data_IF_377913598490
#
_entry.id   IF_377913598490
#
_cell.length_a   1.000
_cell.length_b   1.000
_cell.length_c   1.000
_cell.angle_alpha   90.00
_cell.angle_beta   90.00
_cell.angle_gamma   90.00
#
_symmetry.space_group_name_H-M   'P 1'
#
loop_
_entity.id
_entity.type
_entity.pdbx_description
1 polymer ?
#
# COMPACT_ATOMS: atom_id res chain seq x y z
N UNK A 1 -3.30 -18.15 -39.05
CA UNK A 1 -3.34 -17.30 -38.53
C UNK A 1 -3.76 -17.63 -37.00
N UNK A 2 -4.49 -18.78 -36.77
CA UNK A 2 -4.84 -19.61 -35.20
C UNK A 2 -3.86 -19.63 -34.47
N UNK A 3 -2.80 -20.02 -35.14
CA UNK A 3 -1.10 -19.97 -33.94
C UNK A 3 -0.77 -18.90 -33.04
N UNK A 4 -0.93 -17.85 -34.35
CA UNK A 4 -0.73 -16.22 -33.71
C UNK A 4 -1.87 -15.52 -32.72
N UNK A 5 -3.11 -16.03 -33.41
CA UNK A 5 -4.33 -15.97 -31.85
C UNK A 5 -4.32 -16.43 -30.87
N UNK A 6 -3.84 -17.51 -30.94
CA UNK A 6 -3.13 -18.22 -29.77
C UNK A 6 -2.41 -18.35 -28.68
N UNK A 7 -1.22 -18.03 -29.10
CA UNK A 7 -0.16 -17.33 -28.52
C UNK A 7 -0.30 -15.83 -28.69
N UNK A 8 -0.97 -14.89 -29.14
CA UNK A 8 -1.16 -13.61 -28.32
C UNK A 8 -2.17 -13.79 -27.07
N UNK A 9 -3.33 -14.64 -26.89
CA UNK A 9 -4.24 -15.12 -25.77
C UNK A 9 -3.12 -15.44 -24.60
N UNK A 10 -2.57 -16.52 -24.64
CA UNK A 10 -1.84 -16.87 -23.47
C UNK A 10 -0.73 -15.99 -22.78
N UNK A 11 -0.10 -14.99 -24.44
CA UNK A 11 0.99 -13.84 -23.82
C UNK A 11 0.17 -12.70 -22.85
N UNK A 12 -1.59 -12.48 -23.32
CA UNK A 12 -2.43 -11.55 -22.63
C UNK A 12 -2.72 -12.49 -21.30
N UNK A 13 -2.91 -13.37 -21.42
CA UNK A 13 -2.98 -13.99 -19.71
C UNK A 13 -2.13 -13.98 -19.16
N UNK A 14 -0.72 -14.13 -19.17
CA UNK A 14 0.50 -13.86 -18.30
C UNK A 14 0.94 -12.85 -18.36
N UNK A 15 -0.05 -11.78 -18.74
CA UNK A 15 0.30 -10.43 -18.68
C UNK A 15 -0.45 -10.21 -17.67
N UNK A 16 -1.98 -10.71 -17.83
CA UNK A 16 -2.92 -10.21 -16.81
C UNK A 16 -2.74 -10.82 -15.31
N UNK A 17 -1.98 -11.75 -15.38
CA UNK A 17 -1.63 -12.35 -14.19
C UNK A 17 -0.52 -11.57 -13.58
N UNK A 18 0.71 -11.23 -14.49
CA UNK A 18 1.63 -10.43 -13.68
C UNK A 18 1.27 -8.81 -13.41
N UNK A 19 -0.03 -8.25 -14.26
CA UNK A 19 -0.39 -7.36 -13.66
C UNK A 19 -1.36 -7.30 -12.37
N UNK A 20 -2.08 -8.32 -12.41
CA UNK A 20 -2.64 -8.58 -11.57
C UNK A 20 -2.22 -8.77 -10.03
N UNK A 21 -1.10 -9.76 -10.11
CA UNK A 21 -0.02 -9.89 -8.97
C UNK A 21 0.55 -8.88 -8.59
N UNK A 22 0.93 -7.74 -9.24
CA UNK A 22 1.54 -6.37 -9.03
C UNK A 22 0.84 -5.56 -8.73
N UNK A 23 -0.44 -5.52 -8.80
CA UNK A 23 -1.30 -4.73 -8.35
C UNK A 23 -2.14 -5.30 -6.94
N UNK A 24 -2.02 -6.47 -6.69
CA UNK A 24 -2.26 -7.04 -5.12
C UNK A 24 -1.35 -6.92 -4.00
N UNK A 25 -0.23 -7.02 -4.81
CA UNK A 25 0.91 -6.39 -3.97
C UNK A 25 0.92 -5.17 -3.87
N UNK A 26 0.76 -3.97 -4.49
CA UNK A 26 0.47 -3.00 -4.22
C UNK A 26 -0.81 -2.52 -3.40
N UNK A 27 -1.81 -3.72 -3.55
CA UNK A 27 -2.80 -2.94 -2.69
C UNK A 27 -2.37 -3.54 -1.11
N UNK A 28 -1.81 -4.24 -1.43
CA UNK A 28 -1.29 -4.72 0.00
C UNK A 28 -0.62 -3.64 0.78
N UNK A 29 -0.10 -2.91 0.13
CA UNK A 29 0.98 -1.48 0.88
C UNK A 29 -0.06 -0.02 1.34
N UNK A 30 -1.39 -0.55 0.89
CA UNK A 30 -1.87 0.81 0.37
C UNK A 30 -3.56 0.86 1.48
N UNK A 31 -2.57 0.48 3.07
CA UNK A 31 -3.73 0.31 4.21
C UNK A 31 -3.59 1.64 4.86
N UNK A 32 -5.18 1.89 5.01
CA UNK A 32 -5.78 2.79 6.07
C UNK A 32 -6.34 2.54 6.96
N UNK A 33 -5.73 3.52 8.12
CA UNK A 33 -6.23 3.20 9.47
C UNK A 33 -8.01 4.02 10.02
N UNK A 34 -8.68 3.23 10.15
CA UNK A 34 -9.66 3.97 10.83
C UNK A 34 -10.01 3.65 12.45
N UNK A 35 -9.89 4.83 13.28
CA UNK A 35 -9.91 4.75 15.03
C UNK A 35 -11.28 5.43 15.57
N UNK A 36 -12.35 4.28 15.50
CA UNK A 36 -13.24 4.87 16.41
C UNK A 36 -13.13 4.74 18.18
N UNK A 37 -13.24 6.03 18.68
CA UNK A 37 -13.16 5.88 20.29
C UNK A 37 -14.51 6.70 20.57
N UNK A 38 -15.11 6.06 21.75
CA UNK A 38 -16.40 6.18 22.86
C UNK A 38 -15.65 6.69 23.88
N UNK A 39 -16.09 7.44 24.18
CA UNK A 39 -15.78 7.83 26.01
C UNK A 39 -17.12 6.90 26.94
N UNK A 40 -16.40 6.57 27.95
CA UNK A 40 -17.26 5.63 28.91
C UNK A 40 -17.07 6.53 30.38
N UNK A 41 -17.77 6.94 30.80
CA UNK A 41 -18.05 7.54 32.30
C UNK A 41 -17.21 8.73 32.46
N UNK A 42 -17.33 9.88 31.11
CA UNK A 42 -16.20 10.59 31.20
C UNK A 42 -14.74 10.76 31.55
N UNK A 43 -14.36 9.14 31.34
CA UNK A 43 -13.06 8.67 32.04
C UNK A 43 -12.31 8.47 31.31
N UNK A 44 -12.65 7.24 30.90
CA UNK A 44 -12.03 6.00 29.59
C UNK A 44 -12.54 5.79 28.44
N UNK A 45 -11.94 5.77 27.51
CA UNK A 45 -12.54 5.19 26.01
C UNK A 45 -12.25 3.62 25.79
N UNK A 46 -13.52 3.53 25.09
CA UNK A 46 -13.81 2.37 24.36
C UNK A 46 -12.98 2.50 23.12
N UNK A 47 -12.18 2.17 22.49
CA UNK A 47 -11.76 2.34 20.79
C UNK A 47 -11.15 0.80 20.06
N UNK A 48 -11.82 1.13 19.16
CA UNK A 48 -12.00 0.23 17.94
C UNK A 48 -10.51 0.91 17.01
N UNK A 49 -9.83 0.17 16.37
CA UNK A 49 -8.97 0.39 15.71
C UNK A 49 -9.25 -0.89 14.36
N UNK A 50 -9.03 -0.69 12.90
CA UNK A 50 -9.56 -1.19 11.86
C UNK A 50 -8.64 -0.93 10.95
N UNK A 51 -7.77 -1.92 10.47
CA UNK A 51 -6.89 -1.74 8.56
C UNK A 51 -8.20 -2.11 7.97
N UNK A 52 -7.78 -0.80 7.15
CA UNK A 52 -8.86 -0.89 5.86
C UNK A 52 -7.83 -1.10 4.79
N UNK A 53 -8.55 -1.47 3.26
CA UNK A 53 -7.96 -1.60 2.37
C UNK A 53 -9.00 -1.61 1.25
N UNK A 54 -9.05 -1.09 0.63
CA UNK A 54 -9.87 -0.28 -0.58
C UNK A 54 -11.44 -0.59 -0.04
N UNK A 55 -11.88 -0.07 1.18
CA UNK A 55 -13.21 -0.35 2.04
C UNK A 55 -12.93 -1.38 2.48
N UNK A 56 -12.57 -2.67 2.59
CA UNK A 56 -12.46 -3.81 3.50
C UNK A 56 -11.74 -4.02 4.49
N UNK A 57 -12.66 -3.93 5.39
CA UNK A 57 -11.65 -4.51 7.18
C UNK A 57 -10.63 -5.57 6.95
N UNK A 58 -9.42 -5.79 6.83
CA UNK A 58 -8.47 -6.46 7.13
C UNK A 58 -8.48 -7.27 8.28
N UNK A 59 -8.20 -6.38 9.55
CA UNK A 59 -8.23 -7.07 10.99
C UNK A 59 -8.54 -5.70 11.88
N UNK A 60 -9.27 -6.13 12.79
CA UNK A 60 -9.82 -5.17 13.86
C UNK A 60 -8.84 -5.31 15.30
N UNK A 61 -8.98 -4.61 16.02
CA UNK A 61 -8.53 -4.43 17.48
C UNK A 61 -9.34 -3.38 17.97
N UNK A 62 -9.94 -4.18 19.58
CA UNK A 62 -10.82 -3.66 20.49
C UNK A 62 -9.94 -3.36 21.47
N UNK A 63 -9.70 -1.98 22.23
CA UNK A 63 -9.57 -1.81 23.37
C UNK A 63 -10.50 -0.93 24.50
N UNK A 64 -10.12 -1.66 25.67
CA UNK A 64 -11.22 -1.22 26.58
C UNK A 64 -10.38 -0.43 27.55
N UNK A 65 -11.03 0.62 27.93
CA UNK A 65 -10.14 1.36 29.10
C UNK A 65 -9.28 2.09 28.77
N UNK A 66 -9.08 2.85 27.59
CA UNK A 66 -7.93 3.53 27.21
C UNK A 66 -8.18 4.89 27.78
N UNK A 67 -6.72 5.27 28.21
CA UNK A 67 -6.74 6.56 28.50
C UNK A 67 -5.97 7.56 27.72
N UNK A 68 -5.27 7.04 26.25
CA UNK A 68 -4.45 7.75 26.25
C UNK A 68 -3.78 6.82 25.06
N UNK A 69 -2.54 7.72 24.21
CA UNK A 69 -2.38 6.93 22.95
C UNK A 69 -0.43 7.41 22.78
N UNK A 70 0.54 5.89 22.71
CA UNK A 70 1.52 6.69 22.78
C UNK A 70 2.49 5.69 21.13
N UNK A 71 3.32 6.33 20.53
CA UNK A 71 4.01 5.97 19.39
C UNK A 71 5.60 5.19 20.35
N UNK A 72 5.33 3.51 19.52
CA UNK A 72 6.55 3.12 20.03
C UNK A 72 7.58 3.04 18.57
N UNK A 73 8.77 3.28 19.04
CA UNK A 73 9.72 3.26 17.84
C UNK A 73 10.66 2.14 17.74
N UNK A 74 10.64 1.32 16.97
CA UNK A 74 11.47 0.00 16.72
C UNK A 74 12.29 0.04 15.44
N UNK A 75 13.71 1.01 15.94
CA UNK A 75 14.79 0.98 15.13
C UNK A 75 15.70 -0.40 14.88
N UNK A 76 15.84 -1.05 13.64
CA UNK A 76 16.40 -2.34 13.33
C UNK A 76 17.98 -1.95 12.25
N UNK A 77 19.47 -2.28 12.79
CA UNK A 77 20.09 -2.23 11.99
C UNK A 77 21.13 -1.19 12.55
N UNK A 78 22.16 -0.87 12.07
CA UNK A 78 23.43 -0.13 12.25
C UNK A 78 24.07 0.95 10.80
N UNK A 79 24.13 1.82 10.68
CA UNK A 79 24.71 2.85 9.61
C UNK A 79 23.83 3.11 8.89
N UNK A 80 24.30 3.08 7.20
CA UNK A 80 23.51 3.87 6.36
C UNK A 80 22.36 2.83 6.21
N UNK A 81 22.01 1.53 6.64
CA UNK A 81 20.76 0.52 6.19
C UNK A 81 19.87 0.08 7.68
N UNK A 82 19.71 1.29 8.48
CA UNK A 82 19.35 1.35 9.67
C UNK A 82 17.58 1.88 9.16
N UNK A 83 16.79 0.82 9.25
CA UNK A 83 15.40 0.65 8.44
C UNK A 83 14.74 0.78 10.24
N UNK A 84 13.96 1.91 10.43
CA UNK A 84 13.02 2.39 11.59
C UNK A 84 11.07 2.16 11.43
N UNK A 85 10.72 0.84 12.12
CA UNK A 85 9.41 1.13 11.99
C UNK A 85 8.78 1.41 12.91
N UNK A 86 7.72 2.29 13.20
CA UNK A 86 7.13 2.67 14.08
C UNK A 86 5.60 2.16 14.58
N UNK A 87 4.61 1.58 15.57
CA UNK A 87 3.80 1.39 15.75
C UNK A 87 2.96 2.54 17.22
N UNK A 88 1.53 2.80 16.91
CA UNK A 88 0.86 3.16 17.68
C UNK A 88 0.43 2.13 18.73
N UNK A 89 0.25 2.79 20.00
CA UNK A 89 -0.53 1.59 21.06
C UNK A 89 -1.11 2.58 22.06
N UNK A 90 -2.38 1.81 22.29
CA UNK A 90 -3.49 2.67 22.96
C UNK A 90 -2.81 2.30 24.88
N UNK A 91 -3.02 3.19 25.17
CA UNK A 91 -2.60 3.07 26.84
C UNK A 91 -3.57 2.83 27.82
N UNK A 92 -4.29 1.08 27.88
CA UNK A 92 -5.12 1.20 29.08
C UNK A 92 -4.89 1.51 30.51
N UNK A 93 -5.83 1.48 31.31
CA UNK A 93 -5.45 1.65 32.74
C UNK A 93 -5.59 -0.08 33.43
N UNK A 94 -5.50 -1.20 32.86
CA UNK A 94 -4.78 -2.44 33.70
C UNK A 94 -3.28 -2.38 33.17
N UNK A 95 -2.63 -1.02 32.72
CA UNK A 95 -1.15 -1.09 32.37
C UNK A 95 -1.00 -1.80 30.84
N UNK A 96 -1.95 -2.49 30.36
CA UNK A 96 -1.81 -3.15 28.89
C UNK A 96 -1.15 -2.29 27.71
N UNK A 97 -0.57 -2.68 27.23
CA UNK A 97 -0.36 -1.75 25.67
C UNK A 97 -1.17 -2.57 24.87
N UNK A 98 -2.03 -2.10 23.82
CA UNK A 98 -2.75 -2.48 22.90
C UNK A 98 -1.92 -1.84 21.33
N UNK A 99 -1.24 -2.40 20.29
CA UNK A 99 -0.97 -2.28 19.07
C UNK A 99 -2.28 -1.74 18.24
N UNK A 100 -2.37 -0.69 17.88
CA UNK A 100 -3.29 -0.26 17.28
C UNK A 100 -3.60 -0.77 15.68
N UNK A 101 -2.38 -0.98 15.02
CA UNK A 101 -2.11 -1.39 13.53
C UNK A 101 -0.80 -2.33 13.71
N UNK A 102 -0.63 -3.28 12.98
CA UNK A 102 0.68 -4.40 13.12
C UNK A 102 0.88 -3.52 11.37
N UNK A 103 -0.05 -3.41 10.36
CA UNK A 103 0.33 -2.67 8.97
C UNK A 103 0.63 -1.78 8.12
N UNK A 104 0.41 -0.74 9.86
CA UNK A 104 0.53 0.77 9.74
C UNK A 104 1.46 0.98 10.15
N UNK A 105 2.81 0.77 10.14
CA UNK A 105 3.79 0.77 10.48
C UNK A 105 4.92 2.00 10.32
N UNK A 106 4.67 2.98 9.21
CA UNK A 106 5.57 4.40 9.20
C UNK A 106 5.55 5.10 9.83
N UNK A 107 6.82 5.56 10.20
CA UNK A 107 7.37 6.61 11.35
C UNK A 107 6.20 7.67 11.27
N UNK A 108 6.46 8.27 10.06
CA UNK A 108 5.62 9.08 10.02
C UNK A 108 4.45 9.60 10.18
N UNK A 109 3.61 8.69 9.66
CA UNK A 109 2.55 8.31 9.49
C UNK A 109 1.51 7.78 10.52
N UNK A 110 2.41 6.84 11.62
CA UNK A 110 2.59 6.74 13.06
C UNK A 110 2.57 7.76 13.73
N UNK A 111 3.15 8.77 13.49
CA UNK A 111 3.54 9.94 14.21
C UNK A 111 2.22 11.16 14.24
N UNK A 112 1.60 10.83 12.86
CA UNK A 112 0.52 11.57 13.15
C UNK A 112 -0.87 11.41 13.30
N UNK A 113 -0.49 10.08 13.50
CA UNK A 113 -1.83 9.44 14.36
C UNK A 113 -1.84 9.46 15.84
N UNK A 114 -0.65 9.62 16.18
CA UNK A 114 -0.57 10.11 17.58
C UNK A 114 -0.66 11.49 18.03
N UNK A 115 -0.41 12.33 17.15
CA UNK A 115 -0.39 13.68 17.13
C UNK A 115 -1.82 14.17 17.01
N UNK A 116 -2.63 13.44 16.14
CA UNK A 116 -3.97 13.88 15.78
C UNK A 116 -5.15 13.04 17.71
N UNK A 117 -4.79 11.72 17.74
CA UNK A 117 -5.31 11.05 18.32
C UNK A 117 -4.95 11.91 19.79
N UNK A 118 -4.13 11.74 20.22
CA UNK A 118 -3.10 12.70 21.78
C UNK A 118 -3.95 13.40 22.42
N UNK A 119 -4.43 15.19 21.76
CA UNK A 119 -5.06 16.50 22.27
C UNK A 119 -6.34 15.55 22.50
N UNK A 120 -7.02 15.08 21.78
CA UNK A 120 -8.66 14.39 21.48
C UNK A 120 -8.67 13.85 22.60
N UNK A 121 -8.10 13.15 23.10
CA UNK A 121 -8.09 11.96 24.18
C UNK A 121 -7.83 12.48 25.55
N UNK A 122 -6.73 13.39 25.86
CA UNK A 122 -6.98 14.35 26.59
C UNK A 122 -7.98 15.06 26.93
N UNK A 123 -8.48 15.62 25.70
CA UNK A 123 -9.52 16.83 25.75
C UNK A 123 -10.91 16.43 25.82
N UNK A 124 -11.06 14.92 25.96
CA UNK A 124 -12.51 13.82 26.25
C UNK A 124 -13.30 14.04 25.24
N UNK A 125 -12.69 14.62 24.25
CA UNK A 125 -13.93 14.84 22.65
C UNK A 125 -14.56 13.42 22.34
N UNK A 126 -15.90 13.23 22.17
CA UNK A 126 -16.46 12.45 21.69
C UNK A 126 -17.67 12.37 20.85
N UNK A 127 -17.80 11.46 20.14
CA UNK A 127 -17.13 10.81 19.47
C UNK A 127 -15.69 10.71 18.82
N UNK A 128 -14.27 10.10 18.75
CA UNK A 128 -13.36 10.30 18.54
C UNK A 128 -13.72 9.17 17.02
N UNK A 129 -14.06 9.85 15.63
CA UNK A 129 -13.54 9.47 14.76
C UNK A 129 -12.86 9.73 13.74
N UNK A 130 -12.29 9.07 13.17
CA UNK A 130 -11.11 9.44 12.67
C UNK A 130 -10.65 8.54 11.40
N UNK A 131 -10.23 8.93 10.22
CA UNK A 131 -9.74 7.86 9.04
C UNK A 131 -8.43 8.06 8.53
N UNK A 132 -7.48 7.73 9.09
CA UNK A 132 -5.72 8.37 8.82
C UNK A 132 -5.68 6.93 6.85
N UNK A 133 -5.08 7.79 5.87
CA UNK A 133 -4.72 7.55 5.13
C UNK A 133 -3.59 6.72 5.02
N UNK A 134 -3.46 6.05 3.64
CA UNK A 134 -1.96 5.21 3.43
C UNK A 134 -0.75 6.16 3.84
N UNK A 135 0.30 5.81 3.62
CA UNK A 135 1.55 6.73 3.26
C UNK A 135 1.67 7.40 1.95
N UNK A 136 1.71 8.88 2.16
CA UNK A 136 2.01 9.57 0.46
C UNK A 136 2.61 8.73 -0.44
N UNK A 137 4.16 8.36 0.51
CA UNK A 137 5.23 7.97 -0.53
C UNK A 137 5.15 6.96 -0.94
N UNK A 138 4.34 5.78 0.14
CA UNK A 138 4.21 4.44 -0.62
C UNK A 138 3.55 4.11 -1.37
N UNK A 139 1.98 5.35 -1.19
CA UNK A 139 0.94 5.45 -2.69
C UNK A 139 1.69 6.10 -4.07
N UNK A 140 2.28 7.02 -3.74
CA UNK A 140 3.39 7.35 -5.01
C UNK A 140 3.87 6.30 -5.33
N UNK A 141 5.19 5.56 -5.11
CA UNK A 141 5.77 4.65 -5.35
C UNK A 141 4.83 3.76 -6.13
N UNK A 142 3.89 2.64 -5.56
CA UNK A 142 3.36 2.29 -6.00
C UNK A 142 2.46 2.49 -7.27
N UNK A 143 1.92 3.95 -7.57
CA UNK A 143 1.66 4.32 -8.31
C UNK A 143 2.13 4.19 -9.91
N UNK A 144 3.29 4.74 -9.20
CA UNK A 144 4.67 4.65 -10.24
C UNK A 144 5.19 3.72 -10.93
N UNK A 145 5.27 2.33 -10.07
CA UNK A 145 5.59 1.42 -10.37
C UNK A 145 4.58 0.86 -11.38
N UNK A 146 3.12 0.81 -10.75
CA UNK A 146 2.19 0.13 -11.72
C UNK A 146 1.80 1.24 -13.21
N UNK A 147 2.16 2.50 -13.23
CA UNK A 147 2.43 3.07 -14.06
C UNK A 147 3.16 2.90 -15.18
N UNK A 148 4.58 2.74 -14.98
CA UNK A 148 5.87 1.71 -15.29
C UNK A 148 5.72 0.62 -16.21
N UNK A 149 5.05 -0.02 -15.34
CA UNK A 149 4.61 -1.52 -15.71
C UNK A 149 3.33 -1.51 -16.88
N UNK A 150 2.78 -0.60 -16.87
CA UNK A 150 1.45 -0.84 -17.63
C UNK A 150 1.72 -0.19 -18.81
N UNK A 151 3.13 1.16 -18.90
CA UNK A 151 3.65 1.41 -20.64
C UNK A 151 4.53 0.45 -21.15
N UNK A 152 5.08 -0.23 -20.27
CA UNK A 152 6.38 -1.33 -20.73
C UNK A 152 5.10 -2.50 -21.33
N UNK A 153 3.68 -3.20 -20.58
CA UNK A 153 2.77 -3.94 -21.11
C UNK A 153 2.39 -3.44 -22.55
N UNK A 154 2.12 -1.63 -22.78
CA UNK A 154 1.74 -1.35 -23.83
C UNK A 154 3.03 -0.93 -25.02
N UNK A 155 3.87 -1.32 -24.87
CA UNK A 155 5.00 -1.51 -25.82
C UNK A 155 5.46 -2.86 -26.27
N UNK A 156 4.63 -3.53 -25.26
CA UNK A 156 4.82 -5.33 -25.76
C UNK A 156 4.30 -5.69 -27.12
N UNK A 157 2.93 -5.26 -25.96
CA UNK A 157 1.50 -5.54 -27.24
C UNK A 157 1.55 -4.72 -28.38
N UNK A 158 2.44 -3.67 -28.65
CA UNK A 158 2.49 -3.07 -29.50
C UNK A 158 3.54 -3.50 -30.65
N UNK A 159 4.63 -4.53 -30.21
CA UNK A 159 5.53 -4.99 -30.83
C UNK A 159 4.69 -6.62 -31.30
N UNK A 160 4.23 -7.18 -30.56
CA UNK A 160 3.38 -8.15 -30.93
C UNK A 160 2.54 -7.83 -32.11
N UNK A 161 1.89 -7.11 -32.51
CA UNK A 161 0.97 -6.72 -33.06
C UNK A 161 1.68 -6.07 -34.35
N UNK A 162 2.37 -5.35 -34.26
CA UNK A 162 2.99 -4.79 -35.52
C UNK A 162 4.68 -4.83 -35.75
N UNK A 163 5.05 -5.63 -34.85
CA UNK A 163 6.50 -6.05 -35.30
C UNK A 163 6.54 -7.36 -35.86
N UNK A 164 7.09 -7.46 -37.23
CA UNK A 164 7.54 -8.06 -37.77
C UNK A 164 8.33 -9.57 -37.16
N UNK A 165 7.58 -10.61 -37.63
CA UNK A 165 8.24 -12.02 -37.23
C UNK A 165 9.56 -12.28 -37.38
N UNK A 166 10.81 -12.42 -36.38
CA UNK A 166 11.47 -12.81 -36.89
C UNK A 166 11.65 -13.90 -37.59
N UNK A 167 11.93 -13.81 -39.04
CA UNK A 167 11.72 -15.09 -39.64
C UNK A 167 10.72 -14.41 -41.50
N UNK A 168 10.26 -12.94 -40.98
CA UNK A 168 9.70 -12.22 -42.46
C UNK A 168 10.88 -12.11 -43.50
N UNK A 169 10.90 -12.83 -44.74
CA UNK A 169 11.72 -12.68 -45.75
C UNK A 169 11.21 -11.41 -46.49
N UNK A 170 10.64 -10.41 -45.78
CA UNK A 170 10.41 -8.81 -45.90
C UNK A 170 10.55 -7.94 -45.38
N UNK A 171 11.54 -8.45 -44.57
CA UNK A 171 12.29 -7.81 -43.15
C UNK A 171 13.08 -7.00 -43.68
N UNK A 172 13.16 -5.88 -45.19
CA UNK A 172 13.69 -5.42 -45.76
C UNK A 172 15.42 -5.08 -45.56
N UNK A 173 16.12 -5.93 -45.56
CA UNK A 173 17.24 -5.70 -45.71
C UNK A 173 17.52 -4.27 -46.80
N UNK A 174 17.94 -3.11 -45.15
CA UNK A 174 18.37 -1.62 -45.66
C UNK A 174 19.87 -1.65 -46.92
N UNK A 175 19.77 -2.13 -48.42
CA UNK A 175 20.50 -1.98 -48.70
C UNK A 175 21.34 -0.76 -48.99
N UNK A 176 22.23 -1.46 -48.34
CA UNK A 176 23.42 0.39 -48.37
C UNK A 176 23.78 0.49 -50.01
N UNK A 177 23.84 -0.22 -50.65
CA UNK A 177 24.65 -0.09 -51.97
C UNK A 177 24.50 0.54 -52.93
N UNK A 178 23.89 1.14 -52.98
CA UNK A 178 23.13 2.06 -53.67
C UNK A 178 23.11 3.86 -53.41
N UNK A 179 24.76 4.33 -52.83
CA UNK A 179 24.47 5.87 -53.36
C UNK A 179 26.47 5.41 -53.82
N UNK A 180 26.62 6.21 -54.86
CA UNK A 180 28.07 6.31 -54.85
C UNK A 180 28.94 5.49 -55.47
#
# INVERSE_FOLDING_TARGET
MLKKIASFFKFIFVIALLAGGAMLTASLTMISLEVHCDLQDEQVYTCQSRDMLFGWTLSEVTADQVYGIERDLTCKGSGPNKGCSARAEFKTSSADRIVLSRRYNDPDQVQKVVNALGPLMEGKSTPIDMVFPPSTFVSVVMITIGACMFVLLLFVVAIQIFGKTVGDPNARVIDLRRKN
#
